data_IF_500305609810
#
_entry.id   IF_500305609810
#
_cell.length_a   1.000
_cell.length_b   1.000
_cell.length_c   1.000
_cell.angle_alpha   90.00
_cell.angle_beta   90.00
_cell.angle_gamma   90.00
#
_symmetry.space_group_name_H-M   'P 1'
#
loop_
_entity.id
_entity.type
_entity.pdbx_description
1 polymer ?
#
# COMPACT_ATOMS: atom_id res chain seq x y z
N UNK A 1 -11.23 -16.33 -27.98
CA UNK A 1 -12.59 -15.69 -27.29
C UNK A 1 -11.71 -13.93 -27.08
N UNK A 2 -11.66 -13.26 -27.94
CA UNK A 2 -10.66 -11.69 -27.22
C UNK A 2 -11.62 -11.27 -26.07
N UNK A 3 -10.61 -10.66 -25.11
CA UNK A 3 -11.16 -10.18 -24.08
C UNK A 3 -12.29 -9.40 -24.80
N UNK A 4 -13.40 -8.80 -24.09
CA UNK A 4 -14.86 -8.12 -24.16
C UNK A 4 -13.62 -6.59 -24.32
N UNK A 5 -13.31 -5.83 -25.54
CA UNK A 5 -13.41 -4.22 -25.28
C UNK A 5 -14.49 -3.88 -24.77
N UNK A 6 -14.26 -3.58 -23.41
CA UNK A 6 -15.47 -2.98 -22.62
C UNK A 6 -15.07 -1.47 -22.46
N UNK A 7 -15.76 -0.93 -23.39
CA UNK A 7 -15.33 1.02 -23.17
C UNK A 7 -15.81 1.67 -22.28
N UNK A 8 -14.94 1.84 -20.81
CA UNK A 8 -15.26 2.63 -20.13
C UNK A 8 -15.72 4.18 -20.28
N UNK A 9 -15.22 4.94 -21.10
CA UNK A 9 -15.55 5.88 -21.85
C UNK A 9 -17.33 6.80 -21.57
N UNK A 10 -18.25 5.50 -22.24
CA UNK A 10 -19.72 6.55 -22.48
C UNK A 10 -20.34 6.04 -21.09
N UNK A 11 -19.66 5.42 -19.87
CA UNK A 11 -20.20 5.33 -18.50
C UNK A 11 -21.14 6.20 -18.30
N UNK A 12 -22.78 6.30 -17.13
CA UNK A 12 -22.98 7.05 -16.58
C UNK A 12 -22.40 7.63 -15.57
N UNK A 13 -22.10 8.41 -15.56
CA UNK A 13 -21.40 9.29 -14.24
C UNK A 13 -22.26 9.93 -13.15
N UNK A 14 -21.86 9.93 -11.75
CA UNK A 14 -22.69 11.09 -10.93
C UNK A 14 -22.70 12.25 -11.38
N UNK A 15 -23.54 13.49 -11.34
CA UNK A 15 -23.33 14.93 -11.37
C UNK A 15 -22.15 15.43 -10.70
N UNK A 16 -21.87 14.77 -9.66
CA UNK A 16 -20.26 15.57 -9.25
C UNK A 16 -19.30 15.27 -9.99
N UNK A 17 -18.93 14.48 -10.85
CA UNK A 17 -17.89 14.06 -11.57
C UNK A 17 -17.46 14.76 -13.13
N UNK A 18 -16.54 15.14 -13.34
CA UNK A 18 -15.88 15.57 -14.45
C UNK A 18 -15.73 14.04 -15.26
N UNK A 19 -16.67 14.41 -16.74
CA UNK A 19 -16.28 13.35 -17.97
C UNK A 19 -14.80 13.64 -18.38
N UNK A 20 -14.42 14.43 -18.38
CA UNK A 20 -12.76 14.71 -18.69
C UNK A 20 -11.81 14.03 -17.88
N UNK A 21 -12.16 14.12 -16.74
CA UNK A 21 -10.98 13.59 -15.42
C UNK A 21 -11.21 12.29 -15.77
N UNK A 22 -12.45 11.71 -15.73
CA UNK A 22 -12.93 10.30 -15.87
C UNK A 22 -11.98 9.88 -16.93
N UNK A 23 -12.66 10.33 -18.35
CA UNK A 23 -11.77 9.99 -19.38
C UNK A 23 -10.32 9.83 -19.28
N UNK A 24 -9.51 11.02 -19.12
CA UNK A 24 -8.38 10.54 -18.44
C UNK A 24 -8.01 9.65 -17.88
N UNK A 25 -8.75 9.44 -16.66
CA UNK A 25 -8.69 8.28 -15.75
C UNK A 25 -8.40 6.77 -16.50
N UNK A 26 -9.17 6.62 -17.25
CA UNK A 26 -9.41 5.60 -18.28
C UNK A 26 -8.10 5.48 -19.14
N UNK A 27 -7.91 6.56 -19.90
CA UNK A 27 -7.25 6.45 -20.87
C UNK A 27 -5.56 5.90 -20.02
N UNK A 28 -5.41 6.78 -18.65
CA UNK A 28 -4.27 6.20 -17.84
C UNK A 28 -4.19 4.73 -17.32
N UNK A 29 -5.39 4.42 -17.35
CA UNK A 29 -5.55 2.79 -16.99
C UNK A 29 -5.25 1.59 -18.20
N UNK A 30 -5.46 2.23 -19.90
CA UNK A 30 -5.79 1.78 -20.83
C UNK A 30 -3.70 2.01 -20.75
N UNK A 31 -3.34 2.83 -20.91
CA UNK A 31 -1.84 3.03 -20.82
C UNK A 31 -1.43 1.76 -20.36
N UNK A 32 -1.82 1.62 -18.85
CA UNK A 32 -1.13 1.02 -18.39
C UNK A 32 -1.42 -0.77 -18.29
N UNK A 33 -1.73 -0.43 -19.71
CA UNK A 33 -1.85 -2.36 -20.10
C UNK A 33 -3.03 -3.16 -18.71
N UNK A 34 -3.81 -2.35 -18.38
CA UNK A 34 -4.66 -2.63 -17.35
C UNK A 34 -5.83 -2.52 -17.56
N UNK A 35 -6.80 -2.32 -18.68
CA UNK A 35 -8.28 -1.39 -18.93
C UNK A 35 -9.12 -1.81 -17.93
N UNK A 36 -9.91 -0.60 -17.66
CA UNK A 36 -11.03 -0.80 -16.31
C UNK A 36 -12.52 -2.16 -17.20
N UNK A 37 -12.26 -3.37 -16.70
CA UNK A 37 -13.66 -4.63 -16.01
C UNK A 37 -14.38 -3.63 -15.99
N UNK A 38 -16.03 -4.11 -16.75
CA UNK A 38 -17.39 -3.34 -16.53
C UNK A 38 -17.49 -3.64 -14.78
N UNK A 39 -17.20 -4.56 -13.97
CA UNK A 39 -17.64 -4.60 -12.71
C UNK A 39 -16.48 -3.65 -11.78
N UNK A 40 -15.13 -3.54 -12.41
CA UNK A 40 -14.24 -2.23 -11.64
C UNK A 40 -14.74 -0.80 -11.83
N UNK A 41 -15.92 -0.65 -13.10
CA UNK A 41 -16.02 0.30 -13.79
C UNK A 41 -17.28 0.71 -12.40
N UNK A 42 -18.29 -0.22 -12.17
CA UNK A 42 -19.62 -0.68 -11.53
C UNK A 42 -19.10 0.36 -10.39
N UNK A 43 -18.13 -0.68 -9.13
CA UNK A 43 -17.69 -0.26 -8.11
C UNK A 43 -17.25 1.01 -7.99
N UNK A 44 -16.21 1.78 -9.05
CA UNK A 44 -15.25 2.73 -9.46
C UNK A 44 -16.22 4.04 -8.56
N UNK A 45 -17.80 4.05 -9.68
CA UNK A 45 -18.87 4.79 -9.77
C UNK A 45 -19.08 5.26 -8.64
N UNK A 46 -19.82 3.82 -8.09
CA UNK A 46 -20.11 3.79 -6.85
C UNK A 46 -19.56 4.92 -5.39
N UNK A 47 -18.04 4.55 -5.70
CA UNK A 47 -16.95 5.08 -4.86
C UNK A 47 -17.13 6.52 -5.23
N UNK A 48 -17.12 6.87 -6.27
CA UNK A 48 -17.36 8.50 -6.88
C UNK A 48 -18.02 9.26 -6.11
N UNK A 49 -19.51 8.39 -6.64
CA UNK A 49 -21.24 9.00 -5.97
C UNK A 49 -20.53 9.19 -4.09
N UNK A 50 -20.12 8.50 -3.39
CA UNK A 50 -19.97 8.27 -2.35
C UNK A 50 -19.20 9.66 -1.72
N UNK A 51 -18.29 9.63 -2.21
CA UNK A 51 -17.67 10.66 -2.22
C UNK A 51 -18.26 12.26 -2.53
N UNK A 52 -19.28 12.65 -2.95
CA UNK A 52 -19.80 14.12 -3.62
C UNK A 52 -18.46 14.75 -3.88
N UNK A 53 -18.15 15.87 -2.83
CA UNK A 53 -18.00 17.07 -3.73
C UNK A 53 -16.09 16.66 -4.30
N UNK A 54 -16.07 15.89 -3.57
CA UNK A 54 -14.59 15.31 -3.38
C UNK A 54 -13.78 14.03 -4.53
N UNK A 55 -15.02 13.93 -5.27
CA UNK A 55 -14.89 12.97 -6.29
C UNK A 55 -14.07 13.23 -7.44
N UNK A 56 -13.81 14.69 -7.72
CA UNK A 56 -12.98 15.20 -8.93
C UNK A 56 -11.39 14.93 -8.55
N UNK A 57 -11.34 15.46 -7.38
CA UNK A 57 -9.64 15.35 -6.47
C UNK A 57 -9.56 13.97 -5.98
N UNK A 58 -10.42 12.73 -6.15
CA UNK A 58 -9.90 11.36 -5.81
C UNK A 58 -9.55 10.77 -6.94
N UNK A 59 -10.02 11.28 -8.53
CA UNK A 59 -9.73 11.04 -9.97
C UNK A 59 -8.06 11.62 -10.09
N UNK A 60 -7.87 13.25 -9.30
CA UNK A 60 -7.07 13.47 -9.88
C UNK A 60 -5.81 13.23 -9.42
N UNK A 61 -6.03 12.86 -7.76
CA UNK A 61 -4.93 12.11 -7.03
C UNK A 61 -4.39 10.90 -7.52
N UNK A 62 -5.69 10.03 -8.15
CA UNK A 62 -5.10 8.80 -8.71
C UNK A 62 -4.77 8.70 -10.37
N UNK A 63 -4.71 9.98 -10.85
CA UNK A 63 -4.15 9.77 -12.13
C UNK A 63 -2.39 10.23 -11.99
N UNK A 64 -2.69 11.05 -11.32
CA UNK A 64 -1.29 11.83 -10.94
C UNK A 64 -0.40 10.44 -9.95
N UNK A 65 -0.66 9.74 -8.84
CA UNK A 65 -0.61 8.91 -8.41
C UNK A 65 -0.28 7.43 -9.38
N UNK A 66 -0.62 7.43 -10.65
CA UNK A 66 -1.04 6.28 -11.57
C UNK A 66 -1.69 5.32 -10.71
N UNK A 67 -2.64 5.18 -10.00
CA UNK A 67 -3.11 4.53 -9.09
C UNK A 67 -4.12 3.29 -10.06
N UNK A 68 -4.70 2.36 -9.42
CA UNK A 68 -5.82 1.44 -10.37
C UNK A 68 -6.90 1.72 -9.76
N UNK A 69 -7.10 2.39 -8.74
CA UNK A 69 -8.76 3.00 -7.83
C UNK A 69 -8.75 4.19 -7.46
N UNK A 70 -10.22 4.47 -7.07
CA UNK A 70 -10.26 6.03 -6.60
C UNK A 70 -10.42 5.52 -4.94
N UNK A 71 -9.97 6.68 -4.29
CA UNK A 71 -9.62 6.87 -2.87
C UNK A 71 -10.16 8.26 -2.27
N UNK A 72 -10.75 8.12 -1.07
CA UNK A 72 -10.80 9.08 -0.13
C UNK A 72 -9.84 10.27 -0.20
N UNK A 73 -9.99 11.71 -1.00
CA UNK A 73 -8.55 12.74 -0.79
C UNK A 73 -8.90 12.49 1.13
N UNK A 74 -7.48 12.52 0.97
CA UNK A 74 -7.15 12.98 2.55
C UNK A 74 -7.54 14.22 2.69
N UNK A 75 -7.91 14.90 3.94
CA UNK A 75 -7.81 16.59 4.48
C UNK A 75 -6.50 16.67 4.56
N UNK A 76 -6.25 17.69 3.52
CA UNK A 76 -4.86 18.69 3.82
C UNK A 76 -4.51 18.72 5.28
N UNK A 77 -3.56 17.88 5.82
CA UNK A 77 -3.03 17.97 7.68
C UNK A 77 -2.24 19.42 7.33
N UNK A 78 -2.12 20.00 6.40
CA UNK A 78 -1.57 21.30 6.06
C UNK A 78 -1.96 22.54 6.72
N UNK A 79 -2.97 22.32 8.11
CA UNK A 79 -2.95 22.91 9.29
C UNK A 79 -2.28 22.15 10.35
N UNK A 80 -0.98 22.07 10.60
CA UNK A 80 -0.49 21.31 12.18
C UNK A 80 -1.14 22.08 13.30
N UNK A 81 -1.84 21.04 13.41
CA UNK A 81 -1.68 21.20 15.45
C UNK A 81 -0.49 20.30 15.71
N UNK A 82 0.17 21.81 16.59
CA UNK A 82 1.09 21.14 17.23
C UNK A 82 1.15 19.82 18.07
N UNK A 83 1.99 18.49 18.09
CA UNK A 83 2.50 17.70 18.60
C UNK A 83 1.60 17.60 20.40
N UNK A 84 0.74 17.19 20.31
CA UNK A 84 -0.11 16.74 21.94
C UNK A 84 -0.56 15.59 21.89
N UNK A 85 0.65 14.62 21.52
CA UNK A 85 -0.03 13.02 21.81
C UNK A 85 0.50 13.27 23.19
N UNK A 86 0.01 14.02 24.38
CA UNK A 86 -0.66 13.16 25.08
C UNK A 86 -1.15 12.02 25.02
N UNK A 87 -1.36 10.72 24.41
CA UNK A 87 -2.26 9.78 24.12
C UNK A 87 -1.47 8.88 24.90
N UNK A 88 -2.48 8.15 26.15
CA UNK A 88 -1.66 7.04 26.86
C UNK A 88 -1.46 5.92 25.88
N UNK A 89 0.02 5.57 26.00
CA UNK A 89 -0.11 4.00 25.65
C UNK A 89 -0.78 2.91 26.71
N UNK A 90 -1.46 1.86 25.88
CA UNK A 90 -1.84 0.64 27.16
C UNK A 90 -0.57 -0.05 27.06
N UNK A 91 -0.37 -0.05 28.95
CA UNK A 91 0.68 -0.76 29.65
C UNK A 91 1.12 -1.92 29.46
N UNK A 92 2.00 -2.19 28.04
CA UNK A 92 1.86 -3.47 28.04
C UNK A 92 3.49 -3.69 28.78
N UNK A 93 3.52 -4.77 30.16
CA UNK A 93 4.30 -4.18 30.70
C UNK A 93 5.79 -5.26 30.31
N UNK A 94 6.85 -4.32 29.48
CA UNK A 94 7.75 -5.03 29.27
C UNK A 94 8.37 -6.50 28.70
N UNK A 95 6.87 -7.44 27.83
CA UNK A 95 7.43 -8.83 28.00
C UNK A 95 7.99 -8.97 26.57
N UNK A 96 7.47 -8.50 25.63
CA UNK A 96 8.38 -8.03 24.28
C UNK A 96 9.69 -7.62 24.17
N UNK A 97 10.17 -6.45 25.02
CA UNK A 97 11.34 -6.31 25.04
C UNK A 97 11.93 -7.09 25.72
N UNK A 98 11.39 -7.56 26.71
CA UNK A 98 12.72 -8.90 27.40
C UNK A 98 13.03 -10.32 26.65
N UNK A 99 11.90 -10.46 25.64
CA UNK A 99 11.62 -11.74 24.76
C UNK A 99 12.82 -11.54 24.00
N UNK A 100 13.14 -10.36 22.78
CA UNK A 100 14.26 -9.90 22.54
C UNK A 100 15.72 -10.03 22.76
N UNK A 101 15.62 -9.62 23.76
CA UNK A 101 16.96 -9.54 24.49
C UNK A 101 17.48 -10.39 25.13
N UNK A 102 16.67 -11.59 25.12
CA UNK A 102 17.61 -12.87 25.60
C UNK A 102 17.52 -13.85 24.40
N UNK A 103 17.28 -13.75 23.25
CA UNK A 103 17.77 -14.17 21.89
C UNK A 103 18.98 -13.84 21.49
N UNK A 104 19.92 -12.91 21.70
CA UNK A 104 20.63 -12.80 21.70
C UNK A 104 22.20 -13.18 22.45
N UNK A 105 21.50 -13.74 23.55
CA UNK A 105 23.09 -14.05 24.46
C UNK A 105 23.28 -15.13 24.81
N UNK A 106 22.94 -16.65 23.80
CA UNK A 106 23.01 -17.45 24.06
C UNK A 106 23.90 -18.39 22.16
N UNK A 107 25.00 -18.11 22.00
CA UNK A 107 26.39 -19.24 21.77
C UNK A 107 27.38 -18.76 20.73
N UNK A 108 27.73 -17.78 21.92
CA UNK A 108 29.29 -17.77 21.26
C UNK A 108 30.06 -19.98 21.96
N UNK A 109 30.15 -20.17 20.68
CA UNK A 109 30.88 -21.61 20.56
C UNK A 109 32.56 -21.15 20.85
N UNK A 110 32.90 -21.33 21.51
CA UNK A 110 34.56 -21.53 22.09
C UNK A 110 35.06 -22.44 21.36
N UNK A 111 35.33 -22.55 20.11
CA UNK A 111 36.44 -23.36 19.29
C UNK A 111 38.01 -23.00 20.13
N UNK A 112 38.37 -23.91 21.11
CA UNK A 112 39.39 -23.51 21.53
C UNK A 112 40.04 -24.77 20.56
N UNK A 113 40.71 -24.37 19.34
CA UNK A 113 41.90 -25.61 19.26
C UNK A 113 42.77 -26.30 19.87
N UNK A 114 42.15 -27.46 20.52
CA UNK A 114 43.37 -28.36 21.11
C UNK A 114 44.40 -28.66 20.09
N UNK A 115 45.71 -28.77 21.04
CA UNK A 115 46.95 -28.72 20.35
C UNK A 115 47.12 -30.35 20.97
N UNK A 116 47.54 -31.12 20.47
CA UNK A 116 48.48 -32.48 20.26
C UNK A 116 47.86 -33.96 20.20
N UNK A 117 47.84 -34.99 19.19
CA UNK A 117 48.04 -35.69 19.40
C UNK A 117 48.34 -36.17 17.53
N UNK A 118 49.86 -36.41 17.29
CA UNK A 118 50.42 -36.72 16.34
C UNK A 118 49.87 -38.31 15.82
N UNK A 119 49.88 -38.90 14.71
CA UNK A 119 50.27 -40.42 14.29
C UNK A 119 50.43 -39.86 12.95
N UNK A 120 51.28 -40.87 12.53
CA UNK A 120 52.21 -40.58 11.15
C UNK A 120 51.66 -41.97 10.45
N UNK A 121 51.19 -42.03 9.08
CA UNK A 121 51.19 -43.03 8.18
C UNK A 121 51.72 -43.29 7.09
N UNK A 122 52.96 -43.76 6.72
CA UNK A 122 53.85 -44.24 6.12
C UNK A 122 53.17 -44.76 4.70
N UNK A 123 53.70 -44.03 3.53
CA UNK A 123 53.80 -45.06 2.20
C UNK A 123 54.98 -45.74 2.36
#
# INVERSE_FOLDING_TARGET
MKPNDFDAKPVELPVNVNRDLWIQFVDMRAANKKPLTENAVKLIVKKLESFGALANQSLENSIIGNYQGVFAPKPDHSANPQNNHAQQAPSEPGYFMQMFNEQTQSTVIDVTPDSNAVEVYHL
#
